data_IF_511787837326
#
_entry.id   IF_511787837326
#
_cell.length_a   1.000
_cell.length_b   1.000
_cell.length_c   1.000
_cell.angle_alpha   90.00
_cell.angle_beta   90.00
_cell.angle_gamma   90.00
#
_symmetry.space_group_name_H-M   'P 1'
#
loop_
_entity.id
_entity.type
_entity.pdbx_description
1 polymer ?
#
# COMPACT_ATOMS: atom_id res chain seq x y z
N UNK A 1 -31.39 12.51 29.27
CA UNK A 1 -31.24 13.49 28.21
C UNK A 1 -30.00 13.85 27.83
N UNK A 2 -29.50 13.94 26.48
CA UNK A 2 -30.11 13.12 25.37
C UNK A 2 -29.23 11.86 24.92
N UNK A 3 -29.99 11.14 23.93
CA UNK A 3 -29.39 9.64 23.72
C UNK A 3 -28.51 9.91 23.06
N UNK A 4 -27.41 9.59 23.14
CA UNK A 4 -26.30 9.23 22.22
C UNK A 4 -26.26 8.26 21.37
N UNK A 5 -26.26 8.71 20.04
CA UNK A 5 -26.54 8.05 18.77
C UNK A 5 -25.50 6.22 19.25
N UNK A 6 -25.54 5.36 18.81
CA UNK A 6 -24.82 4.83 18.95
C UNK A 6 -23.47 4.92 17.92
N UNK A 7 -22.82 5.37 18.05
CA UNK A 7 -21.73 5.12 17.13
C UNK A 7 -20.83 3.98 17.32
N UNK A 8 -20.98 2.95 16.09
CA UNK A 8 -20.19 1.81 16.00
C UNK A 8 -18.99 1.52 16.40
N UNK A 9 -18.55 1.19 17.44
CA UNK A 9 -16.85 0.78 17.76
C UNK A 9 -16.26 0.89 16.66
N UNK A 10 -16.70 0.52 15.66
CA UNK A 10 -15.18 -0.24 14.88
C UNK A 10 -15.15 0.94 13.02
N UNK A 11 -16.23 1.93 13.14
CA UNK A 11 -16.50 2.35 11.87
C UNK A 11 -15.88 4.08 12.66
N UNK A 12 -15.63 5.16 11.79
CA UNK A 12 -15.37 6.57 11.59
C UNK A 12 -16.28 7.12 12.52
N UNK A 13 -15.73 7.96 13.40
CA UNK A 13 -17.78 9.27 13.69
C UNK A 13 -17.56 10.14 12.42
N UNK A 14 -16.40 10.38 12.11
CA UNK A 14 -16.84 11.17 10.69
C UNK A 14 -17.84 10.27 9.59
N UNK A 15 -19.51 11.06 9.16
CA UNK A 15 -19.99 10.18 8.13
C UNK A 15 -19.48 10.02 7.04
N UNK A 16 -18.74 11.16 6.57
CA UNK A 16 -18.26 10.83 5.41
C UNK A 16 -17.42 9.92 4.70
N UNK A 17 -16.17 10.10 6.00
CA UNK A 17 -15.46 8.71 5.99
C UNK A 17 -15.99 7.44 6.63
N UNK A 18 -16.70 7.31 7.30
CA UNK A 18 -17.28 6.23 7.51
C UNK A 18 -18.28 5.64 6.40
N UNK A 19 -18.65 6.28 5.58
CA UNK A 19 -19.41 5.96 4.39
C UNK A 19 -18.60 5.19 3.00
N UNK A 20 -17.29 5.56 3.14
CA UNK A 20 -16.07 5.58 2.39
C UNK A 20 -15.43 4.15 2.79
N UNK A 21 -15.45 3.80 4.44
CA UNK A 21 -14.86 2.56 4.83
C UNK A 21 -15.62 1.64 4.30
N UNK A 22 -17.00 1.55 4.55
CA UNK A 22 -18.06 0.52 4.28
C UNK A 22 -18.00 0.11 2.88
N UNK A 23 -17.83 1.27 2.47
CA UNK A 23 -17.65 1.45 0.88
C UNK A 23 -16.29 0.42 0.42
N UNK A 24 -15.29 0.57 0.76
CA UNK A 24 -13.87 -0.63 0.35
C UNK A 24 -13.72 -1.88 0.84
N UNK A 25 -14.48 -1.88 2.03
CA UNK A 25 -14.57 -3.12 2.47
C UNK A 25 -15.50 -3.93 1.63
N UNK A 26 -16.61 -2.99 1.96
CA UNK A 26 -17.80 -3.49 0.65
C UNK A 26 -17.09 -4.46 -0.57
N UNK A 27 -16.62 -3.47 -1.38
CA UNK A 27 -15.69 -3.43 -2.45
C UNK A 27 -14.56 -4.75 -3.04
N UNK A 28 -13.96 -4.84 -1.33
CA UNK A 28 -12.64 -5.83 -1.20
C UNK A 28 -13.15 -7.36 -2.43
N UNK A 29 -14.30 -7.83 -1.49
CA UNK A 29 -14.34 -9.16 -2.12
C UNK A 29 -14.74 -9.40 -3.76
N UNK A 30 -14.84 -8.06 -4.14
CA UNK A 30 -15.06 -8.03 -5.86
C UNK A 30 -13.71 -7.96 -6.02
N UNK A 31 -12.79 -7.22 -6.08
CA UNK A 31 -11.46 -7.42 -6.84
C UNK A 31 -10.89 -8.86 -6.16
N UNK A 32 -11.17 -9.34 -5.17
CA UNK A 32 -10.27 -10.34 -4.37
C UNK A 32 -11.02 -11.86 -5.16
N UNK A 33 -12.18 -11.95 -5.33
CA UNK A 33 -12.84 -12.88 -6.50
C UNK A 33 -12.33 -12.88 -8.04
N UNK A 34 -12.13 -11.64 -8.39
CA UNK A 34 -11.60 -11.58 -9.69
C UNK A 34 -10.46 -12.12 -9.89
N UNK A 35 -9.53 -11.49 -8.77
CA UNK A 35 -7.80 -12.12 -8.73
C UNK A 35 -7.94 -13.41 -8.64
N UNK A 36 -8.83 -13.76 -7.62
CA UNK A 36 -8.34 -15.52 -7.41
C UNK A 36 -9.30 -16.29 -8.42
N UNK A 37 -10.31 -15.62 -8.86
CA UNK A 37 -11.11 -16.43 -10.23
C UNK A 37 -10.50 -15.83 -11.94
N UNK A 38 -9.29 -15.63 -11.48
CA UNK A 38 -7.81 -15.47 -12.43
C UNK A 38 -7.37 -16.96 -12.05
N UNK A 39 -6.44 -16.61 -11.15
CA UNK A 39 -5.11 -17.24 -10.50
C UNK A 39 -5.87 -18.72 -10.29
N UNK A 40 -6.57 -18.98 -9.69
CA UNK A 40 -7.13 -20.25 -9.07
C UNK A 40 -7.12 -21.23 -10.33
N UNK A 41 -7.64 -21.05 -11.53
CA UNK A 41 -8.03 -21.81 -12.99
C UNK A 41 -6.75 -21.44 -13.99
N UNK A 42 -5.71 -20.77 -13.34
CA UNK A 42 -4.55 -20.46 -14.18
C UNK A 42 -4.59 -19.92 -15.62
N UNK A 43 -6.09 -19.42 -15.64
CA UNK A 43 -6.49 -18.13 -16.66
C UNK A 43 -5.48 -17.69 -17.14
N UNK A 44 -4.73 -16.67 -16.48
CA UNK A 44 -3.22 -15.95 -16.65
C UNK A 44 -2.76 -16.87 -17.27
N UNK A 45 -2.51 -17.65 -17.46
CA UNK A 45 -1.47 -18.86 -18.96
C UNK A 45 -1.67 -18.11 -20.52
N UNK A 46 -3.10 -17.85 -20.48
CA UNK A 46 -3.59 -17.16 -22.00
C UNK A 46 -3.74 -15.98 -22.45
N UNK A 47 -3.48 -14.67 -21.17
CA UNK A 47 -3.27 -13.51 -20.91
C UNK A 47 -1.76 -12.73 -21.05
N UNK A 48 -2.61 -11.70 -22.72
CA UNK A 48 -1.07 -11.03 -23.50
C UNK A 48 -1.15 -9.63 -22.56
N UNK A 49 -0.62 -8.24 -22.72
CA UNK A 49 -0.07 -7.67 -22.29
C UNK A 49 -1.89 -6.73 -21.62
N UNK A 50 -2.34 -6.29 -22.69
CA UNK A 50 -3.84 -5.86 -22.73
C UNK A 50 -4.85 -6.97 -21.57
N UNK A 51 -4.89 -8.38 -21.56
CA UNK A 51 -5.73 -8.65 -20.28
C UNK A 51 -5.20 -8.57 -19.44
N UNK A 52 -3.87 -8.43 -18.97
CA UNK A 52 -3.38 -8.11 -17.30
C UNK A 52 -3.64 -6.88 -17.15
N UNK A 53 -3.62 -5.88 -18.13
CA UNK A 53 -4.15 -3.97 -17.55
C UNK A 53 -5.00 -3.93 -17.59
N UNK A 54 -6.28 -4.52 -18.41
CA UNK A 54 -7.80 -5.07 -18.63
C UNK A 54 -7.93 -5.37 -16.96
N UNK A 55 -7.54 -6.57 -16.17
CA UNK A 55 -7.51 -6.93 -14.48
C UNK A 55 -7.06 -5.79 -14.01
N UNK A 56 -6.15 -4.88 -14.16
CA UNK A 56 -5.66 -3.97 -13.22
C UNK A 56 -6.76 -2.83 -13.04
N UNK A 57 -7.17 -2.93 -14.22
CA UNK A 57 -8.08 -1.88 -14.91
C UNK A 57 -9.60 -1.76 -14.02
N UNK A 58 -9.85 -2.90 -13.96
CA UNK A 58 -11.57 -3.36 -13.46
C UNK A 58 -11.21 -3.84 -11.62
N UNK A 59 -10.07 -3.99 -11.44
CA UNK A 59 -9.56 -4.20 -10.01
C UNK A 59 -9.59 -2.57 -9.55
N UNK A 60 -9.00 -1.46 -9.97
CA UNK A 60 -9.04 -0.06 -9.61
C UNK A 60 -9.68 0.89 -10.03
N UNK A 61 -10.29 0.61 -11.19
CA UNK A 61 -11.39 1.85 -11.64
C UNK A 61 -12.92 1.94 -11.02
N UNK A 62 -13.57 1.01 -10.80
CA UNK A 62 -14.56 0.81 -10.03
C UNK A 62 -14.46 1.49 -8.55
N UNK A 63 -13.26 1.41 -8.03
CA UNK A 63 -13.58 1.87 -6.88
C UNK A 63 -13.12 3.54 -6.30
N UNK A 64 -12.91 4.67 -7.94
CA UNK A 64 -13.07 5.74 -8.06
C UNK A 64 -15.14 5.25 -8.52
N UNK A 65 -15.47 4.55 -9.67
CA UNK A 65 -16.44 4.85 -10.36
C UNK A 65 -17.96 4.84 -9.33
N UNK A 66 -17.65 3.92 -8.48
CA UNK A 66 -19.06 3.47 -7.76
C UNK A 66 -19.09 4.64 -7.15
N UNK A 67 -18.06 5.44 -6.43
CA UNK A 67 -18.27 6.55 -5.51
C UNK A 67 -18.68 7.43 -5.99
N UNK A 68 -18.21 8.09 -7.54
CA UNK A 68 -19.18 9.29 -7.96
C UNK A 68 -20.78 8.79 -8.61
N UNK A 69 -21.36 7.54 -8.79
CA UNK A 69 -22.52 7.79 -8.53
C UNK A 69 -23.07 7.62 -7.07
N UNK A 70 -22.81 6.72 -6.64
CA UNK A 70 -23.50 6.13 -5.74
C UNK A 70 -22.80 7.33 -4.35
N UNK A 71 -23.20 8.19 -3.75
CA UNK A 71 -22.91 8.97 -2.40
C UNK A 71 -23.47 8.71 -2.16
N UNK A 72 -23.18 8.83 -0.53
CA UNK A 72 -23.58 8.30 0.79
C UNK A 72 -23.86 9.61 1.04
N UNK A 73 -25.29 9.56 1.95
CA UNK A 73 -26.45 10.64 2.34
C UNK A 73 -25.04 11.62 3.45
N UNK A 74 -24.12 11.91 3.50
CA UNK A 74 -23.48 12.78 3.99
C UNK A 74 -22.54 13.16 3.20
N UNK A 75 -22.75 12.91 2.09
CA UNK A 75 -21.42 13.40 0.99
C UNK A 75 -22.19 14.43 0.16
N UNK A 76 -23.84 13.86 0.00
CA UNK A 76 -24.70 14.66 -1.38
C UNK A 76 -24.44 15.95 -0.90
N UNK A 77 -24.30 16.88 -0.06
CA UNK A 77 -24.38 18.11 0.09
C UNK A 77 -22.68 18.77 -0.04
N UNK A 78 -21.66 17.97 0.02
CA UNK A 78 -20.59 18.27 -0.55
C UNK A 78 -19.69 18.37 -1.88
N UNK A 79 -19.16 19.01 -1.68
CA UNK A 79 -17.98 19.61 -2.91
C UNK A 79 -17.25 18.10 -2.85
N UNK A 80 -16.94 17.62 -4.08
CA UNK A 80 -15.62 16.50 -4.46
C UNK A 80 -14.68 16.59 -3.59
N UNK A 81 -13.90 17.20 -3.97
CA UNK A 81 -12.81 17.94 -3.28
C UNK A 81 -12.75 17.70 -1.43
N UNK A 82 -14.11 17.50 -0.85
CA UNK A 82 -14.19 18.00 0.42
C UNK A 82 -15.29 16.34 0.55
N UNK A 83 -15.04 15.56 0.08
CA UNK A 83 -15.64 13.96 -0.06
C UNK A 83 -14.19 13.11 0.80
N UNK A 84 -14.33 12.31 2.05
CA UNK A 84 -13.33 11.80 1.96
C UNK A 84 -12.70 10.26 0.94
N UNK A 85 -13.87 10.01 0.52
CA UNK A 85 -13.14 9.21 -0.34
C UNK A 85 -12.09 9.35 -1.86
N UNK A 86 -12.65 10.84 -2.23
CA UNK A 86 -11.78 11.34 -2.87
C UNK A 86 -10.44 11.81 -2.16
N UNK A 87 -10.14 11.84 -0.79
CA UNK A 87 -8.85 12.36 -0.59
C UNK A 87 -8.08 11.44 -0.01
N UNK A 88 -8.50 9.88 0.74
CA UNK A 88 -8.03 9.03 1.37
C UNK A 88 -7.82 7.86 0.15
N UNK A 89 -8.94 7.34 -0.14
CA UNK A 89 -9.16 6.22 -0.97
C UNK A 89 -9.60 6.21 -2.03
N UNK A 90 -9.86 6.77 -2.94
CA UNK A 90 -9.80 7.18 -4.38
C UNK A 90 -9.16 8.57 -5.45
N UNK A 91 -8.07 9.09 -5.13
CA UNK A 91 -7.33 9.93 -5.79
C UNK A 91 -6.22 10.37 -5.20
N UNK A 92 -6.10 10.42 -4.41
CA UNK A 92 -4.89 11.27 -3.62
C UNK A 92 -3.56 10.51 -2.82
N UNK A 93 -3.78 9.75 -1.44
CA UNK A 93 -3.24 9.41 -0.48
C UNK A 93 -2.60 8.18 -1.18
N UNK A 94 -3.59 7.33 -0.82
CA UNK A 94 -3.15 5.95 -1.97
C UNK A 94 -2.86 6.18 -3.20
N UNK A 95 -2.96 6.93 -3.98
CA UNK A 95 -2.43 6.71 -5.54
C UNK A 95 -0.73 7.14 -5.34
N UNK A 96 -0.55 8.59 -4.49
CA UNK A 96 0.48 8.84 -4.56
C UNK A 96 1.53 8.28 -3.66
N UNK A 97 0.83 7.32 -2.69
CA UNK A 97 1.91 6.10 -1.65
C UNK A 97 1.87 5.13 -2.90
N UNK A 98 1.57 4.71 -3.48
CA UNK A 98 1.50 3.25 -4.65
C UNK A 98 2.17 3.42 -5.27
N UNK A 99 2.02 4.63 -5.88
CA UNK A 99 3.12 5.20 -7.10
C UNK A 99 4.39 5.51 -7.24
N UNK A 100 4.46 6.08 -5.99
CA UNK A 100 6.29 6.25 -5.39
C UNK A 100 6.35 4.84 -4.88
N UNK A 101 5.62 3.70 -4.24
CA UNK A 101 6.22 2.49 -3.99
C UNK A 101 6.21 1.23 -5.12
N UNK A 102 5.61 1.93 -6.08
CA UNK A 102 5.95 0.86 -7.32
C UNK A 102 6.75 1.68 -8.42
N UNK A 103 6.85 2.96 -8.17
CA UNK A 103 7.88 3.70 -9.60
C UNK A 103 9.51 4.02 -8.59
N UNK A 104 9.30 4.57 -7.75
CA UNK A 104 10.79 4.78 -6.88
C UNK A 104 11.11 3.93 -5.69
N UNK A 105 10.72 2.93 -5.97
CA UNK A 105 11.20 1.81 -4.36
C UNK A 105 11.23 0.47 -5.28
N UNK A 106 11.05 0.31 -6.65
CA UNK A 106 11.61 -0.46 -7.57
C UNK A 106 13.00 -0.91 -7.45
N UNK A 107 14.19 -0.14 -7.06
CA UNK A 107 15.42 -0.60 -6.61
C UNK A 107 15.55 -1.80 -5.50
N UNK A 108 14.92 -1.23 -4.06
CA UNK A 108 15.22 -2.10 -3.41
C UNK A 108 14.20 -3.33 -3.21
N UNK A 109 12.77 -3.33 -4.25
CA UNK A 109 11.86 -4.54 -4.64
C UNK A 109 13.10 -5.49 -5.42
N UNK A 110 13.71 -4.88 -6.21
CA UNK A 110 14.52 -5.89 -7.56
C UNK A 110 16.00 -6.23 -6.51
N UNK A 111 16.72 -5.28 -6.24
CA UNK A 111 18.06 -5.58 -6.19
C UNK A 111 18.31 -5.94 -4.30
N UNK A 112 17.25 -5.54 -3.20
CA UNK A 112 17.49 -5.72 -1.92
C UNK A 112 16.43 -7.18 -1.69
N UNK A 113 15.72 -7.19 -2.28
CA UNK A 113 14.45 -8.52 -2.55
C UNK A 113 15.13 -9.34 -3.11
N UNK A 114 15.46 -8.78 -4.18
CA UNK A 114 15.21 -9.92 -5.41
C UNK A 114 13.90 -10.25 -6.09
N UNK A 115 13.38 -9.77 -6.03
CA UNK A 115 11.79 -9.84 -6.45
C UNK A 115 11.90 -9.95 -8.63
N UNK A 116 11.11 -10.17 -9.14
CA UNK A 116 10.93 -10.10 -10.07
C UNK A 116 9.70 -9.90 -11.07
N UNK A 117 9.71 -9.45 -12.07
CA UNK A 117 7.70 -9.61 -12.68
C UNK A 117 8.36 -10.47 -14.56
N UNK A 118 7.77 -11.46 -14.70
CA UNK A 118 8.05 -12.11 -15.87
C UNK A 118 6.91 -11.73 -16.70
N UNK A 119 5.94 -11.78 -16.58
CA UNK A 119 4.52 -12.22 -16.84
C UNK A 119 4.50 -10.75 -18.28
N UNK A 120 3.80 -10.47 -19.48
CA UNK A 120 3.59 -10.10 -20.58
C UNK A 120 3.09 -8.69 -20.23
N UNK A 121 3.31 -7.61 -20.23
CA UNK A 121 2.91 -6.66 -19.71
C UNK A 121 3.60 -4.84 -20.08
N UNK A 122 2.90 -3.89 -20.07
CA UNK A 122 3.83 -2.79 -20.54
C UNK A 122 4.43 -2.30 -19.17
N UNK A 123 5.82 -1.78 -19.10
CA UNK A 123 6.13 -1.91 -17.76
C UNK A 123 6.53 -0.23 -17.60
N UNK A 124 6.76 -0.20 -16.44
CA UNK A 124 7.16 1.62 -16.33
C UNK A 124 8.44 1.51 -15.38
N UNK A 125 9.47 1.72 -15.78
CA UNK A 125 10.90 1.49 -14.49
C UNK A 125 10.57 -0.30 -14.04
N UNK A 126 10.73 -1.01 -15.33
CA UNK A 126 11.07 -2.80 -15.22
C UNK A 126 9.36 -3.01 -14.63
N UNK A 127 8.71 -2.12 -14.04
CA UNK A 127 7.59 -2.60 -13.17
C UNK A 127 6.02 -2.72 -13.99
N UNK A 128 5.27 -3.79 -13.93
CA UNK A 128 4.39 -3.75 -15.07
C UNK A 128 2.94 -2.71 -14.44
N UNK A 129 2.56 -1.75 -15.56
CA UNK A 129 1.19 -0.77 -15.03
C UNK A 129 -0.13 -1.78 -13.96
N UNK A 130 -0.19 -3.16 -14.58
CA UNK A 130 -1.11 -3.54 -13.53
C UNK A 130 -0.81 -3.80 -12.59
N UNK A 131 0.48 -3.80 -11.98
CA UNK A 131 1.15 -4.20 -10.65
C UNK A 131 0.32 -2.39 -10.21
N UNK A 132 0.66 -1.12 -10.65
CA UNK A 132 0.53 -0.35 -10.06
C UNK A 132 -0.91 0.08 -9.72
N UNK A 133 -2.02 -0.68 -10.86
CA UNK A 133 -3.54 -0.65 -10.35
C UNK A 133 -3.63 -1.81 -9.07
N UNK A 134 -3.34 -3.09 -9.50
CA UNK A 134 -3.68 -3.50 -8.14
C UNK A 134 -3.22 -3.64 -7.03
N UNK A 135 -1.77 -2.76 -6.81
CA UNK A 135 -1.40 -2.11 -5.16
C UNK A 135 -2.54 -1.15 -4.89
N UNK A 136 -2.86 -0.50 -6.14
CA UNK A 136 -3.91 0.82 -5.47
C UNK A 136 -5.25 -0.44 -5.02
N UNK A 137 -5.45 -1.11 -5.52
CA UNK A 137 -6.76 -2.04 -4.73
C UNK A 137 -6.33 -2.51 -3.45
N UNK A 138 -5.29 -3.23 -3.54
CA UNK A 138 -4.56 -3.89 -1.96
C UNK A 138 -4.61 -3.04 -1.39
N UNK A 139 -3.51 -1.88 -1.41
CA UNK A 139 -3.64 -0.81 -0.58
C UNK A 139 -4.73 -0.20 0.02
N UNK A 140 -5.76 0.34 -0.42
CA UNK A 140 -7.10 0.76 0.26
C UNK A 140 -7.90 -0.54 1.05
N UNK A 141 -7.85 -1.58 0.79
CA UNK A 141 -7.96 -2.79 1.86
C UNK A 141 -7.63 -2.79 2.90
N UNK A 142 -5.64 -2.84 3.10
CA UNK A 142 -4.66 -3.12 3.77
C UNK A 142 -5.03 -1.40 4.84
N UNK A 143 -5.43 -0.54 4.38
CA UNK A 143 -4.93 1.11 4.99
C UNK A 143 -6.58 1.09 5.69
N UNK A 144 -7.32 0.79 5.23
CA UNK A 144 -9.31 0.75 5.57
C UNK A 144 -9.21 -0.42 6.65
N UNK A 145 -8.75 -1.48 6.84
CA UNK A 145 -8.52 -2.62 7.73
C UNK A 145 -8.04 -2.63 8.71
N UNK A 146 -6.81 -1.66 8.54
CA UNK A 146 -5.51 -1.28 9.78
C UNK A 146 -6.17 0.28 10.42
N UNK A 147 -6.62 0.87 9.91
CA UNK A 147 -7.63 2.37 10.45
C UNK A 147 -8.82 2.29 11.07
N UNK A 148 -9.57 0.78 10.52
CA UNK A 148 -10.69 0.45 11.63
C UNK A 148 -9.96 -0.68 13.04
N UNK A 149 -8.92 -1.37 12.85
CA UNK A 149 -8.42 -2.17 14.07
C UNK A 149 -7.64 -1.10 15.07
N UNK A 150 -6.64 -0.04 14.50
CA UNK A 150 -5.67 1.00 15.32
C UNK A 150 -7.29 1.70 15.90
N UNK A 151 -8.09 2.02 15.25
CA UNK A 151 -9.28 2.55 15.89
C UNK A 151 -10.03 1.44 17.24
N UNK A 152 -10.28 0.48 16.83
CA UNK A 152 -10.74 -0.34 17.99
C UNK A 152 -9.90 -0.53 18.99
N UNK A 153 -8.40 -0.84 18.69
CA UNK A 153 -7.52 -0.47 19.84
C UNK A 153 -7.75 0.24 20.50
N UNK A 154 -7.63 1.45 19.98
CA UNK A 154 -7.49 2.40 21.31
C UNK A 154 -8.52 2.52 21.49
N UNK A 155 -9.92 2.51 21.54
CA UNK A 155 -10.98 2.39 22.58
C UNK A 155 -10.87 1.29 23.09
N UNK A 156 -10.53 0.20 23.05
CA UNK A 156 -9.93 -0.93 24.02
C UNK A 156 -9.43 -0.96 25.14
N UNK A 157 -8.58 -0.13 24.79
CA UNK A 157 -7.07 0.37 25.43
C UNK A 157 -7.73 1.86 25.97
N UNK A 158 -8.63 2.69 26.12
CA UNK A 158 -8.68 3.93 26.50
C UNK A 158 -8.62 4.34 27.76
N UNK A 159 -8.80 3.07 28.49
CA UNK A 159 -9.11 3.42 30.42
C UNK A 159 -7.65 3.09 30.95
N UNK A 160 -6.64 2.41 29.88
CA UNK A 160 -5.24 1.96 30.72
C UNK A 160 -4.23 3.27 30.47
N UNK A 161 -3.50 3.14 31.27
CA UNK A 161 -1.67 4.13 31.30
C UNK A 161 -1.50 4.12 29.90
N UNK A 162 -1.37 5.27 29.78
CA UNK A 162 -0.78 6.33 28.70
C UNK A 162 0.34 5.45 27.52
N UNK A 163 1.56 5.24 28.75
CA UNK A 163 2.42 4.05 28.24
C UNK A 163 2.14 2.94 27.66
N UNK A 164 1.42 2.25 28.22
CA UNK A 164 0.43 0.71 28.15
C UNK A 164 0.59 1.25 26.34
N UNK A 165 -0.71 2.29 26.79
CA UNK A 165 -1.45 2.80 25.02
C UNK A 165 -0.35 2.94 24.09
N UNK A 166 0.63 3.20 24.19
CA UNK A 166 1.62 2.97 23.05
C UNK A 166 1.74 2.18 22.83
N UNK A 167 2.47 1.57 23.74
CA UNK A 167 3.54 -0.37 23.74
C UNK A 167 2.22 -1.02 22.43
N UNK A 168 0.87 -1.07 23.01
CA UNK A 168 -0.05 -1.78 22.26
C UNK A 168 -0.38 -1.42 21.05
N UNK A 169 -0.63 -0.18 21.09
CA UNK A 169 -0.62 0.78 19.28
C UNK A 169 0.43 -0.23 18.59
N UNK A 170 1.94 0.64 18.98
CA UNK A 170 3.12 0.31 18.45
C UNK A 170 3.52 -1.41 18.13
N UNK A 171 3.10 -2.06 19.21
CA UNK A 171 3.10 -3.75 18.54
C UNK A 171 1.92 -4.22 17.82
N UNK A 172 0.54 -3.80 18.26
CA UNK A 172 -0.39 -3.61 16.83
C UNK A 172 0.35 -3.62 15.37
N UNK A 173 0.70 -2.17 14.98
CA UNK A 173 1.03 -1.90 14.30
C UNK A 173 1.91 -2.78 13.98
N UNK A 174 2.97 -2.87 14.03
CA UNK A 174 4.21 -3.95 13.44
C UNK A 174 3.54 -5.30 13.43
N UNK A 175 2.61 -5.72 14.17
CA UNK A 175 1.83 -7.09 14.08
C UNK A 175 1.18 -7.28 13.05
N UNK A 176 0.08 -6.10 12.69
CA UNK A 176 -0.76 -6.01 11.47
C UNK A 176 0.30 -5.79 10.36
N UNK A 177 1.04 -4.63 10.01
CA UNK A 177 2.18 -4.34 9.15
C UNK A 177 2.73 -5.83 8.81
N UNK A 178 3.38 -6.52 9.83
CA UNK A 178 4.09 -7.95 9.42
C UNK A 178 3.13 -8.88 8.53
N UNK A 179 2.10 -8.80 9.26
CA UNK A 179 0.94 -10.21 8.89
C UNK A 179 0.74 -9.70 7.47
N UNK A 180 0.12 -8.77 6.86
CA UNK A 180 -0.15 -7.89 5.43
C UNK A 180 0.68 -8.68 4.28
N UNK A 181 2.18 -7.91 5.15
CA UNK A 181 3.27 -8.05 4.43
C UNK A 181 3.33 -9.41 4.22
N UNK A 182 3.57 -10.88 4.70
CA UNK A 182 3.52 -11.90 5.14
C UNK A 182 2.60 -12.59 4.17
N UNK A 183 1.18 -12.60 4.37
CA UNK A 183 0.16 -12.36 3.12
C UNK A 183 0.26 -12.53 1.97
N UNK A 184 0.68 -10.92 1.75
CA UNK A 184 0.70 -10.92 0.59
C UNK A 184 2.06 -11.19 -0.18
N UNK A 185 3.22 -11.47 0.36
CA UNK A 185 4.18 -12.37 -0.15
C UNK A 185 3.74 -13.90 -0.60
N UNK A 186 3.02 -14.68 0.11
CA UNK A 186 2.46 -15.85 0.70
C UNK A 186 1.35 -15.64 -1.05
N UNK A 187 0.41 -15.16 -0.90
CA UNK A 187 -0.29 -14.74 -1.49
C UNK A 187 0.21 -14.89 -3.17
N UNK A 188 1.08 -13.83 -3.32
CA UNK A 188 2.09 -13.65 -4.76
C UNK A 188 2.39 -14.53 -4.91
N UNK A 189 3.87 -15.18 -4.40
CA UNK A 189 4.69 -16.55 -4.17
C UNK A 189 4.06 -17.82 -5.11
N UNK A 190 2.43 -17.80 -5.06
CA UNK A 190 2.03 -18.60 -5.67
C UNK A 190 1.70 -18.72 -7.24
N UNK A 191 2.18 -17.39 -7.80
CA UNK A 191 1.70 -16.61 -8.90
C UNK A 191 3.13 -16.90 -9.79
N UNK A 192 2.99 -17.92 -10.50
CA UNK A 192 4.57 -18.25 -11.60
C UNK A 192 5.24 -17.04 -11.88
N UNK A 193 4.41 -16.28 -12.19
CA UNK A 193 5.52 -15.18 -13.28
C UNK A 193 5.74 -14.14 -12.49
N UNK A 194 5.58 -14.19 -10.97
CA UNK A 194 6.70 -13.54 -10.02
C UNK A 194 7.71 -14.47 -9.45
N UNK A 195 9.20 -13.91 -9.52
CA UNK A 195 9.75 -14.74 -9.28
C UNK A 195 10.52 -13.95 -7.72
N UNK A 196 11.10 -15.18 -7.12
CA UNK A 196 11.99 -14.30 -5.80
C UNK A 196 13.29 -15.36 -6.17
N UNK A 197 14.44 -14.34 -5.94
CA UNK A 197 15.64 -15.45 -6.17
C UNK A 197 16.08 -16.33 -5.03
N UNK A 198 15.57 -15.99 -3.94
CA UNK A 198 15.28 -16.85 -2.63
C UNK A 198 14.14 -16.69 -1.71
N UNK A 199 13.20 -17.65 -1.85
CA UNK A 199 12.18 -17.62 -1.60
C UNK A 199 12.41 -17.73 0.39
N UNK A 200 13.29 -18.80 0.94
CA UNK A 200 13.06 -19.07 2.27
C UNK A 200 13.55 -17.63 3.07
N UNK A 201 14.40 -16.57 2.38
CA UNK A 201 15.30 -15.00 2.51
C UNK A 201 13.74 -14.59 2.62
N UNK A 202 13.08 -14.32 1.29
CA UNK A 202 11.65 -13.42 1.56
C UNK A 202 11.16 -13.96 2.38
N UNK A 203 10.32 -15.21 2.81
CA UNK A 203 9.12 -15.24 4.10
C UNK A 203 10.52 -15.03 5.30
N UNK A 204 11.67 -15.01 5.47
CA UNK A 204 12.35 -15.09 6.38
C UNK A 204 12.56 -13.35 7.07
N UNK A 205 13.15 -12.94 6.29
CA UNK A 205 13.36 -11.64 6.06
C UNK A 205 13.00 -10.41 5.12
N UNK A 206 12.71 -10.47 3.81
CA UNK A 206 11.70 -9.98 3.09
C UNK A 206 10.54 -8.96 3.53
N UNK A 207 9.39 -10.86 4.34
CA UNK A 207 8.38 -10.04 4.79
C UNK A 207 8.28 -8.74 5.93
N UNK A 208 9.59 -8.79 6.67
CA UNK A 208 10.12 -7.54 7.49
C UNK A 208 10.19 -6.52 7.21
N UNK A 209 11.36 -6.68 5.70
CA UNK A 209 11.58 -5.44 4.89
C UNK A 209 10.26 -4.92 4.71
N UNK A 210 9.54 -5.49 4.06
CA UNK A 210 8.63 -5.25 2.98
C UNK A 210 7.30 -4.35 3.92
N UNK A 211 7.15 -5.12 5.11
CA UNK A 211 6.47 -4.08 6.64
C UNK A 211 6.72 -3.02 6.81
N UNK A 212 8.10 -2.44 6.22
CA UNK A 212 8.48 -1.05 6.61
C UNK A 212 7.13 -0.43 5.90
N UNK A 213 7.20 -0.67 4.69
CA UNK A 213 5.52 0.65 4.33
C UNK A 213 4.72 0.40 4.81
N UNK A 214 4.02 -0.71 5.44
CA UNK A 214 2.81 -0.21 6.59
C UNK A 214 3.09 -0.21 7.72
N UNK A 215 4.19 -0.40 8.45
CA UNK A 215 4.57 -0.01 9.61
C UNK A 215 4.44 2.13 9.46
N UNK A 216 4.80 2.38 8.96
CA UNK A 216 4.89 3.80 8.83
C UNK A 216 3.39 4.59 7.82
N UNK A 217 3.00 3.69 7.00
CA UNK A 217 1.68 4.17 6.21
C UNK A 217 0.57 3.86 6.82
N UNK A 218 0.30 3.20 7.91
CA UNK A 218 -0.83 2.58 8.69
C UNK A 218 -1.22 4.31 9.55
N UNK A 219 -0.16 3.70 10.25
CA UNK A 219 -0.29 5.30 11.45
C UNK A 219 -1.02 6.72 10.44
N UNK A 220 0.28 6.94 9.74
CA UNK A 220 -0.23 7.76 8.54
C UNK A 220 -1.45 8.15 7.91
N UNK A 221 -1.73 7.26 7.28
CA UNK A 221 -3.27 6.83 6.56
C UNK A 221 -4.36 7.69 7.42
N UNK A 222 -4.52 6.65 8.87
CA UNK A 222 -5.44 6.57 9.84
C UNK A 222 -6.15 8.19 10.17
N UNK A 223 -4.90 9.36 9.98
CA UNK A 223 -4.91 10.23 10.59
C UNK A 223 -5.90 11.58 9.34
N UNK A 224 -6.63 10.66 8.46
CA UNK A 224 -6.91 11.80 7.34
C UNK A 224 -8.27 11.81 7.55
N UNK A 225 -8.74 12.83 8.30
CA UNK A 225 -10.53 13.19 8.53
C UNK A 225 -11.09 12.19 9.66
N UNK A 226 -9.83 12.12 10.61
CA UNK A 226 -10.60 10.76 11.41
C UNK A 226 -11.16 11.72 12.58
N UNK A 227 -10.71 13.14 13.23
CA UNK A 227 -11.20 13.69 14.27
C UNK A 227 -11.93 14.47 13.58
N UNK A 228 -13.28 14.53 14.34
CA UNK A 228 -14.41 14.72 14.31
C UNK A 228 -13.64 16.73 14.27
N UNK A 229 -14.09 17.68 13.05
CA UNK A 229 -13.47 19.27 12.78
C UNK A 229 -12.64 19.45 12.21
N UNK A 230 -11.59 18.28 12.12
CA UNK A 230 -10.66 18.59 11.75
C UNK A 230 -10.48 18.15 10.06
N UNK A 231 -11.22 19.18 8.93
CA UNK A 231 -11.01 18.52 8.12
C UNK A 231 -10.08 18.44 7.27
N UNK A 232 -9.32 17.66 6.31
CA UNK A 232 -8.09 17.59 5.38
C UNK A 232 -8.32 18.66 4.18
N UNK A 233 -7.56 19.04 3.92
CA UNK A 233 -7.95 19.68 2.17
C UNK A 233 -6.83 18.59 1.30
N UNK A 234 -7.34 18.53 0.07
CA UNK A 234 -6.15 17.99 -0.89
C UNK A 234 -4.54 18.52 -0.84
N UNK A 235 -4.15 19.66 -0.20
CA UNK A 235 -2.95 19.80 -0.11
C UNK A 235 -2.34 19.40 0.78
N UNK A 236 -2.66 19.09 1.80
CA UNK A 236 -2.15 18.42 3.22
C UNK A 236 -2.31 17.14 3.36
N UNK A 237 -3.29 16.67 2.32
CA UNK A 237 -3.08 15.11 2.06
C UNK A 237 -2.07 14.37 0.84
N UNK A 238 -1.76 15.13 -0.03
CA UNK A 238 -0.80 15.40 -0.66
C UNK A 238 0.72 15.73 0.09
N UNK A 239 0.89 16.25 0.98
CA UNK A 239 1.88 16.65 1.44
C UNK A 239 1.99 15.38 2.41
N UNK A 240 1.53 14.79 3.29
CA UNK A 240 1.07 13.95 4.04
C UNK A 240 1.30 12.55 3.69
N UNK A 241 1.03 12.26 2.32
CA UNK A 241 1.50 10.95 1.37
C UNK A 241 3.27 10.94 1.37
N UNK A 242 3.82 12.07 0.61
CA UNK A 242 4.75 12.26 0.27
C UNK A 242 5.79 11.80 1.20
N UNK A 243 5.40 12.63 2.55
CA UNK A 243 5.93 12.82 3.73
C UNK A 243 6.35 11.12 4.35
N UNK A 244 4.98 10.51 4.29
CA UNK A 244 4.78 8.98 4.53
C UNK A 244 5.81 8.24 3.52
N UNK A 245 5.86 8.76 2.35
CA UNK A 245 6.54 7.80 1.40
C UNK A 245 8.56 7.77 1.53
N UNK A 246 8.55 9.54 2.41
CA UNK A 246 9.77 9.56 2.23
C UNK A 246 10.53 9.15 3.16
N UNK A 247 9.52 9.12 4.59
CA UNK A 247 10.38 8.59 5.86
C UNK A 247 10.17 6.93 5.52
N UNK A 248 9.52 6.23 5.03
CA UNK A 248 9.52 5.12 4.37
C UNK A 248 10.77 4.69 3.67
N UNK A 249 11.17 5.94 2.75
CA UNK A 249 12.66 5.70 1.80
C UNK A 249 13.84 5.66 2.75
N UNK A 250 13.41 6.43 4.07
CA UNK A 250 14.49 6.54 5.04
C UNK A 250 15.20 5.13 5.42
N UNK A 251 13.78 4.69 6.16
CA UNK A 251 13.78 3.45 6.76
C UNK A 251 14.72 2.30 5.59
N UNK A 252 14.04 2.07 4.44
CA UNK A 252 14.22 1.57 3.24
C UNK A 252 15.52 1.39 3.63
N UNK A 253 16.78 2.64 3.01
CA UNK A 253 17.69 3.38 2.74
C UNK A 253 18.65 2.96 3.86
N UNK A 254 18.62 3.07 4.91
CA UNK A 254 18.69 2.32 6.18
C UNK A 254 18.65 0.75 6.36
N UNK A 255 18.06 0.04 6.39
CA UNK A 255 18.45 -1.16 6.35
C UNK A 255 19.39 -1.68 4.65
N UNK A 256 18.78 -1.02 4.05
CA UNK A 256 19.80 -1.51 2.35
C UNK A 256 21.35 -1.02 3.07
N UNK A 257 21.84 -0.14 3.73
CA UNK A 257 22.94 0.43 4.49
C UNK A 257 23.75 -0.53 5.43
N UNK A 258 22.37 -0.45 6.51
CA UNK A 258 23.15 -1.20 7.59
C UNK A 258 23.29 -2.98 7.91
N UNK A 259 22.26 -3.43 6.80
CA UNK A 259 21.59 -4.98 6.64
C UNK A 259 21.95 -5.64 5.35
N UNK A 260 22.21 -4.50 4.17
CA UNK A 260 22.05 -5.43 3.49
C UNK A 260 20.92 -5.53 2.58
N UNK A 261 21.34 -6.39 0.89
CA UNK A 261 20.20 -7.13 0.18
C UNK A 261 20.08 -8.53 1.17
N UNK A 262 19.05 -8.74 1.04
CA UNK A 262 18.93 -10.11 1.26
C UNK A 262 18.82 -11.64 0.35
N UNK A 263 19.49 -11.22 -0.62
CA UNK A 263 20.02 -11.67 -2.03
C UNK A 263 21.21 -11.94 -1.91
N UNK A 264 22.24 -12.93 -2.33
CA UNK A 264 23.49 -12.51 -2.61
C UNK A 264 23.60 -12.15 -3.98
N UNK A 265 24.48 -10.98 -3.68
CA UNK A 265 24.35 -9.95 -4.75
C UNK A 265 25.44 -10.81 -5.81
N UNK A 266 25.14 -11.44 -6.97
CA UNK A 266 26.06 -12.06 -7.89
C UNK A 266 27.64 -11.25 -8.30
N UNK A 267 28.80 -11.91 -7.89
CA UNK A 267 30.34 -11.18 -7.68
C UNK A 267 30.29 -10.31 -8.98
N UNK A 268 29.81 -10.70 -9.88
CA UNK A 268 29.69 -9.58 -11.68
C UNK A 268 29.10 -8.40 -11.52
N UNK A 269 28.40 -7.96 -10.34
CA UNK A 269 27.77 -6.73 -9.87
C UNK A 269 28.13 -6.23 -8.93
N UNK A 270 29.41 -6.21 -8.33
CA UNK A 270 30.18 -5.89 -7.66
C UNK A 270 30.80 -4.28 -8.34
N UNK A 271 30.05 -3.49 -8.28
CA UNK A 271 30.49 -2.17 -9.17
C UNK A 271 32.01 -1.99 -9.02
N UNK A 272 32.63 -1.83 -10.32
CA UNK A 272 33.74 -0.74 -10.62
C UNK A 272 33.17 0.12 -10.08
N UNK A 273 33.45 0.67 -8.88
CA UNK A 273 33.54 1.71 -7.98
C UNK A 273 32.05 2.59 -8.08
N UNK A 274 31.38 3.52 -7.06
CA UNK A 274 30.80 4.22 -6.94
C UNK A 274 31.06 5.80 -7.70
N UNK A 275 30.24 6.02 -9.03
CA UNK A 275 30.17 6.74 -9.80
C UNK A 275 28.17 7.01 -9.95
N UNK A 276 27.92 8.70 -9.89
CA UNK A 276 26.82 8.76 -10.24
C UNK A 276 26.16 8.51 -11.53
N UNK A 277 25.22 7.97 -11.65
CA UNK A 277 24.59 7.46 -12.99
C UNK A 277 24.64 8.38 -14.17
N UNK A 278 24.86 9.23 -14.25
CA UNK A 278 24.53 10.69 -14.78
C UNK A 278 26.04 11.49 -15.64
N UNK A 279 27.36 10.34 -14.78
CA UNK A 279 28.30 11.28 -14.91
C UNK A 279 29.65 10.18 -16.47
N UNK A 280 29.28 10.33 -17.51
CA UNK A 280 29.63 9.32 -18.66
C UNK A 280 31.54 9.38 -17.84
N UNK A 281 32.30 8.80 -17.75
CA UNK A 281 33.56 8.70 -17.34
C UNK A 281 34.26 8.79 -18.76
N UNK A 282 34.81 9.94 -19.57
CA UNK A 282 35.45 9.87 -20.93
C UNK A 282 36.85 8.80 -20.77
N UNK A 283 36.93 7.98 -21.37
CA UNK A 283 37.55 6.85 -21.13
C UNK A 283 38.49 7.63 -22.33
N UNK A 284 39.63 7.39 -21.48
CA UNK A 284 40.68 7.77 -21.88
C UNK A 284 41.72 6.16 -22.09
N UNK A 285 41.73 6.30 -24.19
CA UNK A 285 42.43 5.41 -24.42
C UNK A 285 44.15 5.30 -24.39
N UNK A 286 44.49 4.43 -23.55
CA UNK A 286 45.91 4.01 -24.20
C UNK A 286 46.26 2.43 -23.50
#
# INVERSE_FOLDING_TARGET
>A
KSASHYSGLWLAPNPSKRWAELFFLCYTPFWLTLSLGIVVPKLYESFTELEYLLLGLVSAVPSFLIPLFVTGKADSSLCWKDRYWVKASANLWIIIFSYVGNYFWTHYFFTVLGASYTFPSWKMNDVPHTTFLLTHACFLFYHVTSTITIRRLRHFTADWPYRIQWVAEAAWILALAYFIAYLETVAIANFPYYEFVDRASMYRVGCLFYAIYFIVSFPMFQRIDEKLGDRWDLARVSIDALGAAMLVTIMLDLWRIFLGSIVPISDTKQCLQPGLPWFPRHANET
#
